data_IF_240349198583
#
_entry.id   IF_240349198583
#
_cell.length_a   1.000
_cell.length_b   1.000
_cell.length_c   1.000
_cell.angle_alpha   90.00
_cell.angle_beta   90.00
_cell.angle_gamma   90.00
#
_symmetry.space_group_name_H-M   'P 1'
#
loop_
_entity.id
_entity.type
_entity.pdbx_description
1 polymer ?
#
# COMPACT_ATOMS: atom_id res chain seq x y z
N UNK A 1 15.53 -38.46 -33.17
CA UNK A 1 15.14 -37.45 -33.10
C UNK A 1 15.48 -36.43 -31.58
N UNK A 2 15.32 -37.36 -30.53
CA UNK A 2 14.98 -36.98 -29.15
C UNK A 2 16.46 -36.19 -28.82
N UNK A 3 17.34 -36.92 -28.55
CA UNK A 3 18.71 -36.70 -28.84
C UNK A 3 19.38 -34.99 -29.35
N UNK A 4 19.26 -34.52 -29.99
CA UNK A 4 19.36 -33.27 -30.90
C UNK A 4 18.13 -32.00 -30.06
N UNK A 5 17.34 -32.41 -29.76
CA UNK A 5 16.40 -31.28 -28.78
C UNK A 5 16.72 -31.43 -27.90
N UNK A 6 17.43 -31.74 -26.71
CA UNK A 6 17.76 -31.56 -25.06
C UNK A 6 18.53 -30.82 -25.56
N UNK A 7 19.84 -30.90 -25.79
CA UNK A 7 20.81 -29.85 -26.00
C UNK A 7 20.39 -28.44 -26.63
N UNK A 8 19.65 -28.37 -27.12
CA UNK A 8 18.89 -27.27 -27.94
C UNK A 8 18.35 -26.21 -26.85
N UNK A 9 16.83 -26.92 -26.03
CA UNK A 9 16.46 -26.73 -24.66
C UNK A 9 17.09 -26.12 -23.83
N UNK A 10 18.43 -26.81 -23.71
CA UNK A 10 18.82 -26.43 -22.58
C UNK A 10 19.98 -25.00 -22.78
N UNK A 11 20.21 -24.77 -24.21
CA UNK A 11 21.12 -23.86 -24.23
C UNK A 11 20.36 -22.56 -24.49
N UNK A 12 18.85 -22.70 -24.48
CA UNK A 12 17.87 -21.76 -24.98
C UNK A 12 17.46 -21.56 -23.30
N UNK A 13 17.46 -22.21 -22.34
CA UNK A 13 16.87 -22.41 -21.14
C UNK A 13 18.39 -21.88 -20.41
N UNK A 14 19.58 -22.09 -20.65
CA UNK A 14 20.85 -21.07 -20.09
C UNK A 14 21.06 -19.42 -20.77
N UNK A 15 20.39 -19.23 -21.92
CA UNK A 15 20.41 -18.33 -22.52
C UNK A 15 18.95 -17.30 -21.35
N UNK A 16 17.92 -17.97 -21.27
CA UNK A 16 17.22 -17.00 -20.51
C UNK A 16 17.93 -16.66 -19.14
N UNK A 17 18.28 -18.04 -18.26
CA UNK A 17 18.46 -17.83 -16.82
C UNK A 17 19.62 -16.61 -17.41
N UNK A 18 20.95 -16.24 -17.98
CA UNK A 18 21.62 -15.46 -18.55
C UNK A 18 21.21 -14.20 -18.52
N UNK A 19 20.18 -14.35 -18.92
CA UNK A 19 19.18 -12.77 -19.34
C UNK A 19 19.09 -12.75 -18.34
N UNK A 20 18.32 -13.37 -17.06
CA UNK A 20 17.47 -13.25 -16.12
C UNK A 20 18.60 -12.71 -14.85
N UNK A 21 19.82 -13.27 -15.15
CA UNK A 21 20.72 -13.20 -14.16
C UNK A 21 21.33 -11.37 -14.16
N UNK A 22 21.81 -11.09 -15.27
CA UNK A 22 21.70 -9.94 -16.11
C UNK A 22 20.60 -8.61 -15.13
N UNK A 23 19.45 -8.93 -15.12
CA UNK A 23 18.58 -7.94 -14.54
C UNK A 23 19.25 -8.27 -13.21
N UNK A 24 19.78 -8.66 -12.14
CA UNK A 24 20.57 -8.81 -10.87
C UNK A 24 20.69 -7.13 -10.55
N UNK A 25 21.68 -6.86 -11.92
CA UNK A 25 22.20 -5.63 -11.86
C UNK A 25 21.49 -4.04 -11.38
N UNK A 26 20.20 -4.18 -11.59
CA UNK A 26 19.63 -3.31 -11.81
C UNK A 26 18.16 -3.72 -10.22
N UNK A 27 18.97 -4.71 -9.57
CA UNK A 27 17.83 -5.07 -8.37
C UNK A 27 17.37 -4.35 -7.09
N UNK A 28 18.39 -3.20 -7.06
CA UNK A 28 18.70 -1.95 -6.47
C UNK A 28 17.11 -0.95 -6.42
N UNK A 29 16.46 -0.98 -7.90
CA UNK A 29 15.19 -0.26 -8.03
C UNK A 29 14.08 -1.19 -7.26
N UNK A 30 13.82 -2.04 -6.86
CA UNK A 30 12.68 -2.57 -6.65
C UNK A 30 12.95 -1.95 -5.18
N UNK A 31 13.55 -1.82 -3.92
CA UNK A 31 13.41 -0.82 -2.97
C UNK A 31 13.56 0.45 -2.96
N UNK A 32 14.07 0.93 -3.84
CA UNK A 32 14.21 2.50 -4.05
C UNK A 32 12.95 3.20 -4.30
N UNK A 33 12.15 2.30 -5.73
CA UNK A 33 10.37 2.60 -5.98
C UNK A 33 9.78 2.58 -4.92
N UNK A 34 9.97 1.57 -4.02
CA UNK A 34 9.04 0.93 -2.96
C UNK A 34 9.26 2.27 -1.97
N UNK A 35 10.16 2.84 -1.58
CA UNK A 35 10.51 4.00 -0.81
C UNK A 35 10.33 5.30 -1.59
N UNK A 36 10.57 5.25 -2.69
CA UNK A 36 9.99 6.54 -3.09
C UNK A 36 8.30 6.57 -3.40
N UNK A 37 7.72 5.61 -3.55
CA UNK A 37 6.38 5.48 -3.21
C UNK A 37 5.70 5.73 -2.11
N UNK A 38 6.07 5.18 -1.31
CA UNK A 38 5.71 5.20 0.40
C UNK A 38 6.64 6.01 0.94
N UNK A 39 7.22 6.87 0.67
CA UNK A 39 7.80 7.78 1.77
C UNK A 39 6.61 9.12 1.53
N UNK A 40 6.52 9.60 0.56
CA UNK A 40 5.72 10.96 0.15
C UNK A 40 4.43 10.50 0.84
N UNK A 41 3.41 8.99 0.92
CA UNK A 41 2.38 8.91 1.66
C UNK A 41 2.35 8.80 3.07
N UNK A 42 3.46 8.32 3.60
CA UNK A 42 4.32 8.32 4.99
C UNK A 42 3.67 9.59 5.22
N UNK A 43 4.64 10.84 4.95
CA UNK A 43 5.13 12.21 5.05
C UNK A 43 3.71 12.94 5.37
N UNK A 44 2.95 12.70 4.49
CA UNK A 44 1.85 13.31 4.03
C UNK A 44 0.55 13.13 5.01
N UNK A 45 0.72 11.82 5.54
CA UNK A 45 -0.31 10.88 6.70
C UNK A 45 -0.06 11.23 7.83
N UNK A 46 1.12 11.39 8.29
CA UNK A 46 1.72 12.07 9.39
C UNK A 46 2.11 13.63 9.36
N UNK A 47 2.07 14.33 8.08
CA UNK A 47 1.79 15.85 8.59
C UNK A 47 0.57 16.16 8.64
N UNK A 48 -0.70 15.45 8.05
CA UNK A 48 -1.86 15.93 8.00
C UNK A 48 -2.26 15.36 9.77
N UNK A 49 -2.30 14.65 10.32
CA UNK A 49 -2.29 14.29 11.48
C UNK A 49 -1.94 15.49 12.64
N UNK A 50 -0.36 15.88 12.44
CA UNK A 50 0.23 16.92 13.09
C UNK A 50 -0.36 18.40 13.10
N UNK A 51 -0.94 18.83 11.49
CA UNK A 51 -1.67 19.86 11.43
C UNK A 51 -2.66 19.69 12.37
N UNK A 52 -3.42 18.51 12.34
CA UNK A 52 -4.62 18.47 13.20
C UNK A 52 -4.38 18.02 14.46
N UNK A 53 -3.59 17.76 15.31
CA UNK A 53 -3.08 17.47 16.31
C UNK A 53 -4.31 16.69 17.40
N UNK A 54 -5.31 18.07 17.71
CA UNK A 54 -6.72 17.94 18.90
C UNK A 54 -7.33 16.82 18.23
N UNK A 55 -7.59 17.53 17.20
CA UNK A 55 -8.72 16.31 16.22
C UNK A 55 -7.90 15.06 15.97
N UNK A 56 -6.92 14.17 15.73
CA UNK A 56 -6.93 12.94 15.63
C UNK A 56 -6.45 12.62 17.24
N UNK A 57 -6.11 13.14 18.70
CA UNK A 57 -5.95 12.76 19.91
C UNK A 57 -7.45 12.74 20.22
N UNK A 58 -8.77 13.42 19.95
CA UNK A 58 -9.86 13.41 20.26
C UNK A 58 -10.64 11.90 19.49
N UNK A 59 -10.29 11.88 17.84
CA UNK A 59 -10.85 10.59 16.65
C UNK A 59 -10.17 9.36 17.94
N UNK A 60 -8.91 9.48 18.10
CA UNK A 60 -8.38 8.09 18.16
C UNK A 60 -8.79 7.89 20.06
N UNK A 61 -9.48 8.33 20.97
CA UNK A 61 -9.89 8.61 22.14
C UNK A 61 -11.44 8.30 22.45
N UNK A 62 -12.11 8.87 21.64
CA UNK A 62 -13.70 8.63 21.43
C UNK A 62 -14.18 7.30 20.98
N UNK A 63 -15.49 6.74 22.01
CA UNK A 63 -15.87 5.31 22.00
C UNK A 63 -16.72 5.45 21.03
N UNK A 64 -17.70 6.44 20.56
CA UNK A 64 -18.48 6.58 19.98
C UNK A 64 -18.67 6.94 18.33
N UNK A 65 -17.40 7.26 18.27
CA UNK A 65 -17.01 7.98 16.70
C UNK A 65 -15.82 8.07 16.12
N UNK A 66 -14.85 7.73 17.24
CA UNK A 66 -13.27 7.15 17.16
C UNK A 66 -13.04 5.79 17.45
N UNK A 67 -11.97 5.90 17.94
CA UNK A 67 -11.18 4.24 18.06
C UNK A 67 -11.29 3.68 19.49
N UNK A 68 -11.63 4.43 20.38
CA UNK A 68 -11.57 4.05 21.96
C UNK A 68 -10.50 3.53 22.39
N UNK A 69 -9.25 4.03 21.95
CA UNK A 69 -7.88 3.88 22.30
C UNK A 69 -7.71 4.76 23.78
N UNK A 70 -6.95 3.81 24.83
CA UNK A 70 -6.48 4.63 26.18
C UNK A 70 -5.14 5.23 25.24
N UNK A 71 -4.91 6.60 26.59
CA UNK A 71 -3.57 7.21 25.81
C UNK A 71 -3.70 7.69 24.63
N UNK A 72 -4.77 8.77 24.25
CA UNK A 72 -4.84 8.81 22.94
C UNK A 72 -4.26 10.12 22.88
N UNK A 73 -3.63 11.07 23.01
CA UNK A 73 -2.66 12.17 22.65
C UNK A 73 -1.52 11.40 22.51
N UNK A 74 -0.76 9.95 23.40
CA UNK A 74 0.11 9.53 23.45
C UNK A 74 0.62 8.27 22.21
N UNK A 75 -0.54 8.23 22.01
CA UNK A 75 -0.63 7.21 20.41
C UNK A 75 -0.96 7.75 19.68
N UNK A 76 -1.22 9.23 19.30
CA UNK A 76 -1.63 10.32 18.37
C UNK A 76 -0.05 10.51 17.75
N UNK A 77 0.24 10.78 18.90
CA UNK A 77 2.00 11.38 19.35
C UNK A 77 2.90 10.17 18.47
N UNK A 78 2.94 8.70 18.59
CA UNK A 78 3.52 7.78 18.08
C UNK A 78 3.25 7.62 16.85
N UNK A 79 2.11 7.96 16.28
CA UNK A 79 1.42 7.68 15.11
C UNK A 79 2.07 8.59 14.62
N UNK A 80 1.53 9.93 14.34
CA UNK A 80 2.56 11.04 14.14
C UNK A 80 3.91 11.07 13.72
N UNK A 81 4.94 10.57 15.07
CA UNK A 81 6.10 10.59 14.71
C UNK A 81 6.47 9.39 13.39
N UNK A 82 5.94 8.32 14.09
CA UNK A 82 6.26 7.18 13.66
C UNK A 82 5.92 7.15 11.82
N UNK A 83 5.29 7.84 11.38
CA UNK A 83 4.64 8.21 9.69
C UNK A 83 5.29 9.27 9.45
N UNK A 84 6.01 10.46 9.87
CA UNK A 84 6.98 11.93 9.37
C UNK A 84 7.90 11.53 9.98
N UNK A 85 9.13 10.57 10.62
CA UNK A 85 10.21 10.75 10.91
C UNK A 85 10.61 9.19 10.19
N UNK A 86 9.45 8.18 10.54
CA UNK A 86 9.86 6.90 9.17
C UNK A 86 9.51 7.13 7.77
N UNK A 87 8.87 7.91 7.49
CA UNK A 87 8.62 8.35 6.01
C UNK A 87 9.77 9.12 5.09
N UNK A 88 10.40 10.10 6.15
CA UNK A 88 12.03 10.74 6.24
C UNK A 88 12.89 9.85 6.08
N UNK A 89 13.04 8.65 7.46
CA UNK A 89 13.99 7.54 7.13
C UNK A 89 13.99 7.05 6.03
N UNK A 90 12.77 6.18 5.46
CA UNK A 90 12.39 5.92 4.56
C UNK A 90 13.07 6.37 3.10
N UNK A 91 12.92 7.55 2.57
CA UNK A 91 13.10 8.35 1.98
C UNK A 91 14.57 8.40 1.63
N UNK A 92 15.53 8.38 2.64
CA UNK A 92 17.08 8.86 2.59
C UNK A 92 17.43 6.86 2.33
N UNK A 93 16.59 6.25 2.74
CA UNK A 93 17.02 4.81 3.18
C UNK A 93 18.17 4.30 4.12
N UNK A 94 17.72 5.13 5.28
CA UNK A 94 18.23 5.16 6.25
C UNK A 94 17.79 4.54 7.99
N UNK A 95 18.05 3.02 8.58
CA UNK A 95 17.58 2.28 9.03
C UNK A 95 15.74 1.45 8.65
N UNK A 96 15.75 1.61 7.52
CA UNK A 96 14.81 0.71 6.69
C UNK A 96 14.42 -0.13 7.02
N UNK A 97 14.82 -1.26 7.72
CA UNK A 97 14.40 -2.11 8.14
C UNK A 97 14.15 -2.21 9.51
N UNK A 98 14.11 -1.41 10.27
CA UNK A 98 14.09 -0.95 11.82
C UNK A 98 12.54 -0.27 11.59
N UNK A 99 12.76 0.63 10.74
CA UNK A 99 11.84 1.62 10.34
C UNK A 99 10.19 1.22 10.06
N UNK A 100 10.72 -0.15 8.96
CA UNK A 100 9.43 -0.48 8.41
C UNK A 100 8.47 -1.47 9.65
N UNK A 101 9.00 -1.80 10.71
CA UNK A 101 8.63 -2.13 11.57
C UNK A 101 7.46 -1.30 11.94
N UNK A 102 7.46 0.01 12.83
CA UNK A 102 6.85 0.56 13.38
C UNK A 102 5.49 1.04 12.43
N UNK A 103 6.17 1.44 10.83
CA UNK A 103 4.96 1.69 10.04
C UNK A 103 4.17 0.53 9.81
N UNK A 104 4.78 -1.01 9.82
CA UNK A 104 3.71 -1.72 9.08
C UNK A 104 2.97 -2.13 10.26
N UNK A 105 3.14 -1.96 12.21
CA UNK A 105 1.81 -2.07 13.04
C UNK A 105 0.64 -0.67 12.84
N UNK A 106 1.40 0.38 12.61
CA UNK A 106 0.60 1.41 12.04
C UNK A 106 -0.54 0.81 10.58
N UNK A 107 0.38 0.66 9.56
CA UNK A 107 -0.79 -0.24 8.91
C UNK A 107 -1.69 -0.89 8.95
N UNK A 108 -1.18 -2.01 10.08
CA UNK A 108 -1.97 -2.93 10.54
C UNK A 108 -3.41 -2.25 11.68
N UNK A 109 -2.97 -1.18 12.48
CA UNK A 109 -3.90 -0.63 13.54
C UNK A 109 -5.03 -0.08 12.38
N UNK A 110 -4.33 0.77 11.13
CA UNK A 110 -5.40 1.65 10.23
C UNK A 110 -6.35 -0.02 9.55
N UNK A 111 -5.94 -1.26 8.93
CA UNK A 111 -6.35 -2.39 8.31
C UNK A 111 -7.71 -2.39 9.63
N UNK A 112 -7.37 -2.66 10.75
CA UNK A 112 -8.18 -3.54 11.60
C UNK A 112 -9.06 -2.30 12.29
N UNK A 113 -8.15 -1.71 12.74
CA UNK A 113 -9.45 -0.47 13.66
C UNK A 113 -10.13 0.58 13.22
N UNK A 114 -9.69 1.01 11.94
CA UNK A 114 -10.17 1.93 11.04
C UNK A 114 -11.46 1.10 9.91
N UNK A 115 -10.34 0.73 8.86
CA UNK A 115 -10.89 0.46 7.30
C UNK A 115 -11.21 -1.29 8.07
N UNK A 116 -11.61 -2.26 8.84
CA UNK A 116 -12.02 -3.17 8.62
C UNK A 116 -13.46 -3.42 7.79
N UNK A 117 -14.31 -2.60 9.13
CA UNK A 117 -15.50 -2.75 8.22
C UNK A 117 -16.11 -2.33 7.21
N UNK A 118 -15.35 -2.01 6.49
CA UNK A 118 -15.34 -0.88 5.36
C UNK A 118 -15.16 -2.32 3.92
N UNK A 119 -14.39 -3.42 4.42
CA UNK A 119 -14.19 -4.03 3.57
C UNK A 119 -13.16 -4.15 2.63
N UNK A 120 -13.25 -4.78 1.70
CA UNK A 120 -11.21 -4.72 1.18
C UNK A 120 -11.61 -3.74 0.46
N UNK A 121 -12.10 -3.30 -0.58
CA UNK A 121 -11.86 -2.52 -1.51
C UNK A 121 -12.08 -0.83 -0.85
N UNK A 122 -10.88 -0.14 -1.12
CA UNK A 122 -10.93 1.47 -1.34
C UNK A 122 -12.18 2.28 -1.85
N UNK A 123 -12.04 1.95 -3.07
CA UNK A 123 -13.30 2.14 -4.19
C UNK A 123 -14.12 1.25 -4.22
N UNK A 124 -15.59 1.55 -3.61
CA UNK A 124 -16.64 0.62 -4.11
C UNK A 124 -16.64 0.66 -5.82
N UNK A 125 -16.86 -1.03 -5.99
CA UNK A 125 -17.35 -1.35 -7.09
C UNK A 125 -18.66 -1.02 -7.33
N UNK A 126 -18.74 -0.43 -8.67
CA UNK A 126 -20.06 -0.20 -8.77
C UNK A 126 -20.90 -1.25 -10.16
N UNK A 127 -20.19 -2.33 -10.49
CA UNK A 127 -20.48 -2.91 -11.57
C UNK A 127 -20.32 -5.13 -10.93
N UNK A 128 -21.17 -5.42 -10.93
CA UNK A 128 -20.68 -6.69 -10.36
C UNK A 128 -20.20 -7.59 -11.15
N UNK A 129 -20.28 -7.02 -12.68
CA UNK A 129 -19.37 -8.19 -13.54
C UNK A 129 -17.96 -7.85 -14.13
N UNK A 130 -17.88 -6.60 -13.48
CA UNK A 130 -16.21 -6.59 -13.64
C UNK A 130 -15.50 -6.30 -12.06
N UNK A 131 -16.28 -6.65 -11.16
CA UNK A 131 -15.83 -6.75 -9.93
C UNK A 131 -14.76 -7.92 -9.41
N UNK A 132 -13.75 -7.85 -8.85
CA UNK A 132 -12.66 -9.06 -8.41
C UNK A 132 -13.58 -10.07 -7.71
N UNK A 133 -14.12 -9.13 -6.85
CA UNK A 133 -15.04 -10.72 -5.85
C UNK A 133 -15.71 -11.74 -6.48
N UNK A 134 -15.77 -11.22 -7.90
CA UNK A 134 -16.73 -12.24 -8.64
C UNK A 134 -16.18 -13.96 -8.64
N UNK A 135 -14.38 -13.67 -8.93
CA UNK A 135 -14.16 -15.39 -8.91
C UNK A 135 -14.39 -15.96 -7.59
N UNK A 136 -13.67 -15.39 -6.38
CA UNK A 136 -13.98 -15.61 -5.03
C UNK A 136 -15.76 -15.88 -5.01
N UNK A 137 -16.41 -15.49 -4.91
CA UNK A 137 -18.11 -15.64 -5.11
C UNK A 137 -18.23 -16.59 -5.68
N UNK A 138 -17.70 -16.90 -6.94
CA UNK A 138 -18.28 -18.30 -7.98
C UNK A 138 -17.21 -20.02 -6.75
N UNK A 139 -16.34 -19.41 -5.76
CA UNK A 139 -16.04 -20.68 -4.77
C UNK A 139 -17.04 -20.73 -3.46
N UNK A 140 -17.56 -19.69 -3.48
CA UNK A 140 -18.75 -19.50 -2.53
C UNK A 140 -18.31 -19.11 -1.00
N UNK A 141 -17.43 -18.01 -1.32
CA UNK A 141 -17.25 -17.86 -0.36
C UNK A 141 -17.80 -16.23 -0.06
N UNK A 142 -18.51 -16.21 1.34
CA UNK A 142 -19.83 -14.96 1.59
C UNK A 142 -19.58 -14.09 1.53
N UNK A 143 -18.59 -13.17 1.71
CA UNK A 143 -17.65 -12.22 1.74
C UNK A 143 -17.57 -11.87 0.45
N UNK A 144 -17.36 -12.36 -0.33
CA UNK A 144 -17.12 -12.03 -2.03
C UNK A 144 -19.00 -12.14 -2.28
N UNK A 145 -19.31 -12.51 -1.82
CA UNK A 145 -20.92 -12.27 -2.46
C UNK A 145 -21.26 -11.18 -1.78
N UNK A 146 -21.50 -11.07 -1.05
CA UNK A 146 -21.89 -9.62 -0.22
C UNK A 146 -21.40 -8.57 -0.78
N UNK A 147 -20.17 -9.00 -1.24
CA UNK A 147 -19.53 -7.47 -1.97
C UNK A 147 -20.01 -7.25 -3.81
N UNK A 148 -20.46 -8.39 -4.21
CA UNK A 148 -20.97 -8.21 -5.59
C UNK A 148 -23.02 -7.65 -5.27
N UNK A 149 -23.30 -8.20 -4.07
CA UNK A 149 -24.27 -7.58 -3.23
C UNK A 149 -24.26 -5.96 -3.38
N UNK A 150 -22.95 -5.72 -2.26
CA UNK A 150 -23.06 -4.53 -2.33
C UNK A 150 -22.75 -3.43 -3.11
N UNK A 151 -22.14 -3.98 -4.62
CA UNK A 151 -21.52 -3.79 -5.93
C UNK A 151 -22.59 -3.12 -6.72
N UNK A 152 -23.96 -4.22 -6.84
CA UNK A 152 -25.48 -4.05 -7.94
C UNK A 152 -26.00 -2.58 -6.72
N UNK A 153 -25.84 -2.61 -6.01
CA UNK A 153 -26.29 -1.37 -4.81
C UNK A 153 -25.71 -0.07 -5.18
N UNK A 154 -24.60 -0.47 -5.33
CA UNK A 154 -23.08 1.15 -5.20
C UNK A 154 -24.03 1.72 -6.98
N UNK A 155 -23.62 0.55 -7.79
CA UNK A 155 -24.32 0.46 -9.45
C UNK A 155 -25.50 1.58 -9.20
N UNK A 156 -26.57 1.40 -8.75
CA UNK A 156 -27.61 1.74 -8.85
C UNK A 156 -27.79 3.31 -8.15
N UNK A 157 -27.09 3.58 -7.02
CA UNK A 157 -27.19 4.80 -6.38
C UNK A 157 -25.94 5.76 -7.34
N UNK A 158 -25.11 5.22 -7.91
CA UNK A 158 -24.35 5.55 -8.77
C UNK A 158 -24.94 6.49 -10.37
N UNK A 159 -25.82 5.49 -10.36
CA UNK A 159 -26.71 5.66 -11.88
C UNK A 159 -27.37 6.53 -11.29
N UNK A 160 -28.50 6.63 -10.70
CA UNK A 160 -29.10 8.01 -10.00
C UNK A 160 -28.17 9.39 -9.18
N UNK A 161 -27.35 9.33 -8.72
CA UNK A 161 -26.40 10.50 -9.12
C UNK A 161 -26.17 11.31 -10.47
N UNK A 162 -25.09 10.08 -10.94
CA UNK A 162 -25.40 10.39 -12.37
C UNK A 162 -26.10 11.16 -13.34
N UNK A 163 -27.43 10.59 -13.01
CA UNK A 163 -28.75 11.19 -13.82
C UNK A 163 -28.84 12.51 -13.32
N UNK A 164 -29.39 12.61 -12.06
CA UNK A 164 -29.36 13.90 -11.52
C UNK A 164 -28.41 15.15 -11.91
N UNK A 165 -27.33 14.29 -12.01
CA UNK A 165 -25.91 15.68 -12.29
C UNK A 165 -26.26 15.63 -13.87
N UNK A 166 -26.74 14.95 -14.42
CA UNK A 166 -26.74 15.13 -16.11
C UNK A 166 -27.77 16.26 -16.49
N UNK A 167 -29.04 15.96 -15.62
CA UNK A 167 -30.34 16.83 -15.65
C UNK A 167 -30.23 17.80 -15.16
N UNK A 168 -29.51 18.13 -13.86
CA UNK A 168 -29.56 19.70 -13.63
C UNK A 168 -28.01 20.48 -13.08
N UNK A 169 -26.65 19.52 -13.67
CA UNK A 169 -25.95 20.44 -13.95
C UNK A 169 -25.18 19.81 -14.94
N UNK A 170 -23.51 20.79 -15.00
CA UNK A 170 -22.83 20.78 -16.45
C UNK A 170 -22.27 19.37 -15.92
N UNK A 171 -22.58 18.53 -16.64
CA UNK A 171 -22.24 16.80 -16.47
C UNK A 171 -20.82 16.81 -17.02
N UNK A 172 -20.26 17.13 -18.29
CA UNK A 172 -19.19 17.39 -19.59
C UNK A 172 -18.12 18.01 -18.31
N UNK A 173 -18.66 19.63 -17.43
CA UNK A 173 -17.35 19.70 -16.78
C UNK A 173 -16.91 19.23 -15.09
N UNK A 174 -17.96 18.84 -15.18
CA UNK A 174 -17.93 17.84 -13.42
C UNK A 174 -17.08 16.71 -13.99
N UNK A 175 -16.96 16.35 -15.11
CA UNK A 175 -16.17 14.71 -15.18
C UNK A 175 -14.96 15.05 -15.94
N UNK A 176 -14.71 16.34 -16.44
CA UNK A 176 -13.64 16.71 -17.63
C UNK A 176 -11.84 16.43 -16.85
N UNK A 177 -12.26 16.01 -15.28
CA UNK A 177 -10.76 15.38 -14.79
C UNK A 177 -10.95 13.76 -13.81
N UNK A 178 -12.11 13.71 -14.38
CA UNK A 178 -12.15 12.04 -13.68
C UNK A 178 -13.53 11.42 -13.60
N UNK A 179 -14.41 10.53 -13.42
CA UNK A 179 -15.80 9.78 -12.94
C UNK A 179 -16.11 10.01 -11.77
N UNK A 180 -17.05 10.29 -11.52
CA UNK A 180 -17.82 10.06 -9.70
C UNK A 180 -17.62 8.39 -9.41
N UNK A 181 -17.04 8.29 -8.22
CA UNK A 181 -16.71 7.17 -7.63
C UNK A 181 -17.47 6.93 -5.62
N UNK A 182 -18.05 6.19 -6.00
CA UNK A 182 -17.94 6.01 -4.29
C UNK A 182 -16.86 5.49 -3.72
N UNK A 183 -16.44 6.50 -2.72
CA UNK A 183 -15.07 5.73 -1.83
C UNK A 183 -15.82 5.06 -0.99
N UNK A 184 -15.16 3.96 -0.70
CA UNK A 184 -15.65 2.99 0.57
C UNK A 184 -14.46 2.63 1.61
N UNK A 185 -13.30 3.69 1.59
CA UNK A 185 -12.38 3.38 2.36
C UNK A 185 -12.14 2.22 2.95
N UNK A 186 -11.82 0.96 2.07
CA UNK A 186 -11.46 -0.44 2.74
C UNK A 186 -9.92 -0.79 3.33
N UNK A 187 -9.35 -1.75 3.73
CA UNK A 187 -8.49 -1.94 3.85
C UNK A 187 -7.36 -2.47 2.79
N UNK A 188 -7.71 -2.23 1.54
CA UNK A 188 -7.07 -2.05 0.50
C UNK A 188 -5.78 -1.69 0.30
N UNK A 189 -5.79 -0.36 1.05
CA UNK A 189 -4.37 0.64 0.67
C UNK A 189 -3.59 0.56 2.05
N UNK A 190 -4.17 -0.01 2.65
CA UNK A 190 -3.41 -0.14 4.72
C UNK A 190 -2.56 -1.60 4.37
N UNK A 191 -3.60 -2.90 3.58
CA UNK A 191 -2.65 -4.27 3.25
C UNK A 191 -1.77 -3.99 1.97
N UNK A 192 -2.17 -2.89 1.39
CA UNK A 192 -1.07 -3.10 0.04
C UNK A 192 0.42 -1.98 0.69
N UNK A 193 0.47 -1.04 1.72
CA UNK A 193 1.17 -0.65 2.04
C UNK A 193 1.64 -1.38 3.34
N UNK A 194 1.00 -2.41 3.87
CA UNK A 194 1.83 -3.40 4.86
C UNK A 194 2.58 -4.32 3.96
N UNK A 195 2.25 -4.75 2.76
CA UNK A 195 3.37 -5.25 1.64
C UNK A 195 4.35 -5.10 1.63
N UNK A 196 4.33 -4.00 0.82
CA UNK A 196 5.38 -2.91 0.33
C UNK A 196 6.15 -2.88 2.03
N UNK A 197 6.12 -2.42 2.92
CA UNK A 197 6.50 -2.52 3.90
C UNK A 197 7.39 -3.59 4.52
N UNK A 198 6.88 -4.65 4.63
CA UNK A 198 6.92 -6.35 4.77
C UNK A 198 8.02 -6.84 3.48
N UNK A 199 8.43 -6.40 2.37
CA UNK A 199 9.15 -6.24 1.62
C UNK A 199 10.09 -5.52 1.80
N UNK A 200 10.17 -4.18 2.26
CA UNK A 200 11.23 -3.16 2.72
C UNK A 200 12.13 -3.80 3.97
N UNK A 201 11.33 -5.03 5.02
CA UNK A 201 12.03 -5.36 6.23
C UNK A 201 12.72 -6.36 5.81
N UNK A 202 12.70 -7.52 4.74
CA UNK A 202 13.27 -8.40 4.14
C UNK A 202 14.96 -7.66 3.19
N UNK A 203 14.28 -7.07 2.86
CA UNK A 203 15.11 -6.65 1.69
C UNK A 203 15.63 -5.85 1.86
N UNK A 204 15.71 -4.49 2.41
CA UNK A 204 16.11 -3.61 2.93
C UNK A 204 16.25 -2.24 1.73
N UNK A 205 17.08 -1.79 2.48
CA UNK A 205 17.13 -0.06 1.54
C UNK A 205 17.27 -0.09 0.05
N UNK A 206 17.96 -1.23 0.08
CA UNK A 206 18.43 -1.13 -1.51
C UNK A 206 20.02 -0.81 -1.72
N UNK A 207 20.69 -1.42 -2.89
CA UNK A 207 22.00 -0.73 -2.63
C UNK A 207 22.33 0.69 -3.35
N UNK A 208 23.17 1.66 -3.59
CA UNK A 208 23.62 2.57 -3.73
C UNK A 208 22.55 3.49 -3.75
N UNK A 209 21.60 3.54 -3.80
CA UNK A 209 21.11 4.97 -3.58
C UNK A 209 20.35 4.51 -2.01
N UNK A 210 21.48 4.56 -1.53
CA UNK A 210 20.54 4.11 0.36
C UNK A 210 21.50 4.23 1.52
N UNK A 211 20.93 4.74 2.52
CA UNK A 211 22.60 5.53 3.72
C UNK A 211 22.81 4.23 3.82
N UNK A 212 21.52 3.12 3.92
CA UNK A 212 21.94 1.94 5.05
C UNK A 212 23.17 1.61 4.06
N UNK A 213 23.50 1.32 3.03
CA UNK A 213 24.26 0.47 2.19
C UNK A 213 25.66 0.89 1.91
N UNK A 214 25.90 2.65 2.04
CA UNK A 214 27.26 3.20 2.86
C UNK A 214 27.72 3.03 3.70
N UNK A 215 26.68 2.60 4.93
CA UNK A 215 26.75 2.32 6.32
C UNK A 215 27.67 1.21 6.43
N UNK A 216 26.76 0.36 5.91
CA UNK A 216 27.50 -1.21 5.89
C UNK A 216 28.23 -1.47 5.06
N UNK A 217 28.55 -0.82 3.85
CA UNK A 217 30.24 -1.20 3.06
C UNK A 217 31.27 -0.38 3.75
N UNK A 218 30.58 0.92 4.49
CA UNK A 218 32.21 1.31 5.37
C UNK A 218 32.01 0.35 6.73
N UNK A 219 31.85 -0.15 7.28
CA UNK A 219 31.29 -0.99 8.53
C UNK A 219 32.48 -2.35 8.05
N UNK A 220 31.94 -2.75 6.98
CA UNK A 220 32.49 -4.55 6.51
C UNK A 220 33.92 -3.97 5.98
N UNK A 221 34.35 -3.12 5.44
CA UNK A 221 35.49 -2.72 5.21
C UNK A 221 36.51 -2.66 6.88
N UNK A 222 35.97 -2.20 7.56
CA UNK A 222 36.83 -2.24 8.80
C UNK A 222 37.06 -3.32 9.39
N UNK A 223 35.96 -4.74 9.19
CA UNK A 223 36.08 -5.86 9.90
C UNK A 223 37.16 -7.29 8.86
N UNK A 224 36.92 -6.41 7.67
CA UNK A 224 38.04 -7.18 6.29
C UNK A 224 39.74 -6.66 6.87
N UNK A 225 39.36 -5.97 7.38
CA UNK A 225 40.92 -5.54 7.59
C UNK A 225 41.92 -6.05 8.83
N UNK A 226 41.75 -6.95 9.84
CA UNK A 226 41.82 -7.51 10.88
C UNK A 226 42.08 -8.83 10.44
#
# INVERSE_FOLDING_TARGET
MQELVMPSMIRLANRFHFLFSATRRVDFLAPLLLRLFLAPVMIAAGWQKAGNFDATAAWFGNDDWGLGLPFPALLATLAIATELVGGILLLVGLATRYVAVPLMITMLVAAFSVHWQNGWFAVAPSDPETSMARPLAALGIPAAQRSLENSAEVGQRLQAARGLLREHGHYSWLTERGNFVVLNNGIEFAATYFIMLLVLFFYGAGRWLSVDYWIERRFHSFTAGK
#
